data_IF_573436985509
#
_entry.id   IF_573436985509
#
_cell.length_a   1.000
_cell.length_b   1.000
_cell.length_c   1.000
_cell.angle_alpha   90.00
_cell.angle_beta   90.00
_cell.angle_gamma   90.00
#
_symmetry.space_group_name_H-M   'P 1'
#
loop_
_entity.id
_entity.type
_entity.pdbx_description
1 polymer ?
#
# COMPACT_ATOMS: atom_id res chain seq x y z
N UNK A 1 -15.33 10.64 28.59
CA UNK A 1 -16.57 10.46 27.98
C UNK A 1 -17.62 9.90 28.23
N UNK A 2 -18.23 10.55 28.70
CA UNK A 2 -19.96 9.81 29.02
C UNK A 2 -20.01 8.95 27.88
N UNK A 3 -20.14 7.88 28.43
CA UNK A 3 -21.12 6.26 28.01
C UNK A 3 -22.57 6.71 27.58
N UNK A 4 -22.47 6.95 25.77
CA UNK A 4 -23.25 7.59 25.48
C UNK A 4 -24.26 6.52 24.66
N UNK A 5 -24.98 5.92 25.71
CA UNK A 5 -26.05 5.14 25.07
C UNK A 5 -26.57 4.94 23.84
N UNK A 6 -26.29 4.18 22.93
CA UNK A 6 -26.17 3.47 21.35
C UNK A 6 -27.56 3.41 21.47
N UNK A 7 -27.89 4.11 20.83
CA UNK A 7 -29.75 4.32 19.91
C UNK A 7 -29.64 3.55 18.79
N UNK A 8 -30.61 2.34 19.00
CA UNK A 8 -30.34 1.39 17.85
C UNK A 8 -30.65 1.55 16.63
N UNK A 9 -31.58 2.78 16.58
CA UNK A 9 -32.02 3.29 15.14
C UNK A 9 -30.88 3.74 14.60
N UNK A 10 -30.30 4.16 14.59
CA UNK A 10 -28.94 4.94 14.03
C UNK A 10 -27.55 3.91 13.80
N UNK A 11 -27.40 3.20 14.33
CA UNK A 11 -26.64 1.92 14.51
C UNK A 11 -27.31 0.85 13.61
N UNK A 12 -28.57 0.77 13.36
CA UNK A 12 -29.17 -0.03 12.03
C UNK A 12 -29.26 0.65 11.15
N UNK A 13 -29.72 1.86 10.72
CA UNK A 13 -29.46 2.39 9.97
C UNK A 13 -27.97 2.46 8.87
N UNK A 14 -27.35 3.05 9.59
CA UNK A 14 -25.48 3.16 9.62
C UNK A 14 -25.17 1.88 9.32
N UNK A 15 -25.62 0.75 9.63
CA UNK A 15 -24.74 -0.61 9.12
C UNK A 15 -25.65 -1.16 7.65
N UNK A 16 -26.92 -0.59 7.45
CA UNK A 16 -27.52 -0.70 5.95
C UNK A 16 -27.02 -0.11 5.33
N UNK A 17 -26.64 0.98 4.95
CA UNK A 17 -26.20 2.33 4.80
C UNK A 17 -24.63 1.95 4.10
N UNK A 18 -24.00 1.86 4.62
CA UNK A 18 -22.75 1.55 4.83
C UNK A 18 -22.11 0.31 4.03
N UNK A 19 -23.42 -1.35 4.26
CA UNK A 19 -22.88 -2.04 3.39
C UNK A 19 -23.15 -2.29 2.48
N UNK A 20 -23.97 -1.29 1.38
CA UNK A 20 -24.04 -1.29 0.08
C UNK A 20 -23.18 -0.14 -0.80
N UNK A 21 -22.05 0.66 -0.17
CA UNK A 21 -20.84 1.11 -0.48
C UNK A 21 -19.75 0.47 -1.34
N UNK A 22 -19.43 0.80 -2.23
CA UNK A 22 -18.24 0.66 -3.18
C UNK A 22 -17.21 0.88 -2.37
N UNK A 23 -16.84 0.93 -1.40
CA UNK A 23 -15.53 1.72 -0.47
C UNK A 23 -15.19 0.29 0.27
N UNK A 24 -13.34 -0.11 1.02
CA UNK A 24 -12.77 -0.78 1.54
C UNK A 24 -13.15 -1.23 2.77
N UNK A 25 -13.25 -2.11 3.31
CA UNK A 25 -13.97 -3.01 5.04
C UNK A 25 -13.28 -0.98 5.69
N UNK A 26 -12.08 -0.94 5.41
CA UNK A 26 -11.12 0.07 6.38
C UNK A 26 -12.49 1.37 5.82
N UNK A 27 -12.45 1.76 4.64
CA UNK A 27 -13.10 3.08 4.69
C UNK A 27 -14.45 3.09 5.13
N UNK A 28 -15.15 1.83 4.99
CA UNK A 28 -16.22 1.27 5.46
C UNK A 28 -16.51 1.56 6.77
N UNK A 29 -16.02 1.48 7.66
CA UNK A 29 -15.34 1.89 9.06
C UNK A 29 -15.25 3.03 9.08
N UNK A 30 -14.57 4.02 8.08
CA UNK A 30 -14.45 4.98 8.70
C UNK A 30 -15.44 5.68 8.32
N UNK A 31 -16.07 5.71 7.35
CA UNK A 31 -17.62 5.78 7.16
C UNK A 31 -18.43 5.91 8.35
N UNK A 32 -18.66 4.95 8.99
CA UNK A 32 -19.76 3.53 9.88
C UNK A 32 -19.44 5.18 11.20
N UNK A 33 -18.47 4.97 11.73
CA UNK A 33 -17.70 5.38 12.58
C UNK A 33 -17.94 7.15 12.46
N UNK A 34 -17.65 8.03 11.65
CA UNK A 34 -18.04 9.64 11.12
C UNK A 34 -19.12 9.70 11.13
N UNK A 35 -20.19 9.68 10.35
CA UNK A 35 -21.58 9.67 10.07
C UNK A 35 -22.43 9.04 11.70
N UNK A 36 -21.76 7.65 12.02
CA UNK A 36 -22.86 7.60 13.62
C UNK A 36 -22.09 8.95 14.79
N UNK A 37 -21.41 9.55 14.51
CA UNK A 37 -20.96 10.79 15.27
C UNK A 37 -21.48 11.60 14.94
N UNK A 38 -21.89 12.21 13.58
CA UNK A 38 -22.63 13.02 13.15
C UNK A 38 -24.03 13.21 13.70
N UNK A 39 -24.68 11.79 13.40
CA UNK A 39 -26.35 11.84 13.70
C UNK A 39 -26.51 12.09 15.51
N UNK A 40 -25.38 11.58 16.08
CA UNK A 40 -25.23 11.53 17.52
C UNK A 40 -25.38 13.19 18.09
N UNK A 41 -24.34 14.01 16.81
CA UNK A 41 -23.88 15.69 17.50
C UNK A 41 -25.11 16.00 17.06
N UNK A 42 -25.80 16.15 15.75
CA UNK A 42 -27.22 16.54 15.38
C UNK A 42 -28.29 16.25 16.36
N UNK A 43 -28.63 14.76 16.72
CA UNK A 43 -29.78 14.49 17.77
C UNK A 43 -29.15 15.32 19.25
N UNK A 44 -28.18 15.22 19.40
CA UNK A 44 -27.88 15.75 20.46
C UNK A 44 -28.65 17.65 20.96
N UNK A 45 -28.01 18.24 19.19
CA UNK A 45 -28.26 19.51 19.32
C UNK A 45 -30.13 19.36 19.63
N UNK A 46 -30.83 18.54 19.05
CA UNK A 46 -32.14 18.68 18.57
C UNK A 46 -32.88 18.25 20.61
N UNK A 47 -32.04 17.38 21.12
CA UNK A 47 -32.56 17.27 22.42
C UNK A 47 -31.79 18.58 23.39
N UNK A 48 -31.19 19.47 23.12
CA UNK A 48 -31.36 21.18 23.61
C UNK A 48 -31.38 21.38 23.46
N UNK A 49 -32.71 21.49 22.03
CA UNK A 49 -33.81 22.00 21.78
C UNK A 49 -35.14 21.74 22.31
N UNK A 50 -34.67 20.69 23.49
CA UNK A 50 -35.83 20.30 23.85
C UNK A 50 -37.20 19.72 23.11
N UNK A 51 -36.87 18.71 21.81
CA UNK A 51 -37.62 17.81 21.36
C UNK A 51 -37.76 16.95 22.06
N UNK A 52 -38.97 15.71 21.77
CA UNK A 52 -38.89 14.86 22.89
C UNK A 52 -37.87 13.05 21.63
N UNK A 53 -37.57 12.38 23.11
CA UNK A 53 -36.17 11.43 22.01
C UNK A 53 -36.93 11.14 20.90
N UNK A 54 -38.31 10.25 20.87
CA UNK A 54 -38.61 9.70 19.32
C UNK A 54 -38.30 10.65 18.54
N UNK A 55 -39.10 11.82 18.21
CA UNK A 55 -39.30 13.15 17.57
C UNK A 55 -38.16 13.69 17.02
N UNK A 56 -36.78 13.52 17.81
CA UNK A 56 -35.43 13.59 17.66
C UNK A 56 -34.83 12.93 16.80
N UNK A 57 -35.16 11.77 17.11
CA UNK A 57 -34.36 10.43 16.28
C UNK A 57 -35.06 10.37 14.57
N UNK A 58 -36.64 10.55 14.79
CA UNK A 58 -37.09 10.82 13.14
C UNK A 58 -36.22 11.57 12.34
N UNK A 59 -36.40 13.25 13.08
CA UNK A 59 -35.95 13.99 12.86
C UNK A 59 -34.50 14.06 12.30
N UNK A 60 -33.89 13.48 13.03
CA UNK A 60 -32.10 13.29 12.45
C UNK A 60 -32.51 12.12 11.41
N UNK A 61 -32.84 11.44 11.40
CA UNK A 61 -32.40 10.29 10.01
C UNK A 61 -33.75 10.43 8.82
N UNK A 62 -34.44 11.54 8.92
CA UNK A 62 -35.35 12.13 7.54
C UNK A 62 -34.29 13.11 7.44
N UNK A 63 -33.62 13.92 8.37
CA UNK A 63 -32.42 15.20 7.88
C UNK A 63 -31.68 14.64 7.61
N UNK A 64 -31.09 13.11 7.47
CA UNK A 64 -30.02 12.80 6.93
C UNK A 64 -29.88 12.28 6.05
N UNK A 65 -31.06 11.81 5.52
CA UNK A 65 -31.74 11.85 3.88
C UNK A 65 -32.05 10.14 3.92
N UNK A 66 -32.40 9.86 2.47
CA UNK A 66 -32.59 8.54 1.92
C UNK A 66 -31.19 7.66 1.30
N UNK A 67 -31.66 6.49 1.93
CA UNK A 67 -30.49 6.05 1.77
C UNK A 67 -30.08 4.96 0.39
N UNK A 68 -30.96 5.18 -0.32
CA UNK A 68 -30.72 5.14 -1.67
C UNK A 68 -30.11 5.76 -2.49
N UNK A 69 -30.09 7.05 -2.21
CA UNK A 69 -29.83 8.22 -2.52
C UNK A 69 -28.75 8.80 -2.71
N UNK A 70 -28.27 8.40 -0.86
CA UNK A 70 -26.57 8.76 -0.45
C UNK A 70 -25.85 7.62 -0.95
N UNK A 71 -26.61 6.26 -0.55
CA UNK A 71 -25.71 5.11 -1.38
C UNK A 71 -25.50 5.65 -3.08
N UNK A 72 -25.75 5.92 -3.64
CA UNK A 72 -25.90 6.33 -5.35
C UNK A 72 -24.95 7.36 -4.97
N UNK A 73 -24.98 8.64 -4.65
CA UNK A 73 -23.92 9.38 -5.04
C UNK A 73 -22.54 8.97 -4.20
N UNK A 74 -22.63 8.44 -3.13
CA UNK A 74 -21.40 8.18 -2.15
C UNK A 74 -20.75 7.04 -3.65
N UNK A 75 -21.28 5.93 -4.30
CA UNK A 75 -20.83 4.52 -4.98
C UNK A 75 -20.25 5.51 -5.98
N UNK A 76 -21.50 6.80 -6.92
CA UNK A 76 -20.84 7.88 -8.20
C UNK A 76 -19.92 8.35 -7.81
N UNK A 77 -19.64 9.26 -6.36
CA UNK A 77 -18.51 10.09 -5.85
C UNK A 77 -17.22 9.68 -5.78
N UNK A 78 -17.09 8.23 -5.41
CA UNK A 78 -16.15 7.36 -5.00
C UNK A 78 -15.64 6.47 -5.97
N UNK A 79 -14.50 6.79 -7.33
CA UNK A 79 -14.74 5.57 -7.85
C UNK A 79 -14.41 4.06 -7.66
N UNK A 80 -15.19 3.01 -7.74
CA UNK A 80 -15.29 1.96 -7.27
C UNK A 80 -13.61 1.24 -6.72
N UNK A 81 -13.74 1.14 -5.26
CA UNK A 81 -12.27 0.98 -4.60
C UNK A 81 -11.72 -0.39 -5.74
N UNK A 82 -12.57 -1.03 -6.10
CA UNK A 82 -11.54 -1.89 -7.66
C UNK A 82 -11.30 -1.14 -9.26
N UNK A 83 -11.35 0.32 -9.46
CA UNK A 83 -11.26 0.95 -10.05
C UNK A 83 -9.92 1.74 -10.05
N UNK A 84 -10.22 1.75 -8.51
CA UNK A 84 -8.73 2.93 -8.09
C UNK A 84 -7.53 1.89 -8.05
N UNK A 85 -7.93 0.55 -7.33
CA UNK A 85 -7.08 -0.21 -7.16
C UNK A 85 -6.02 -0.55 -8.51
N UNK A 86 -7.14 -0.97 -9.37
CA UNK A 86 -6.82 -1.68 -11.04
C UNK A 86 -6.00 -0.39 -11.54
N UNK A 87 -6.41 0.96 -10.98
CA UNK A 87 -5.87 1.98 -11.84
C UNK A 87 -4.19 2.06 -10.83
N UNK A 88 -4.31 1.75 -9.97
CA UNK A 88 -2.89 1.95 -9.10
C UNK A 88 -1.88 0.64 -9.43
N UNK A 89 -1.89 -0.34 -9.65
CA UNK A 89 -1.80 -1.87 -10.13
C UNK A 89 -1.29 -1.85 -11.61
N UNK A 90 -1.92 -0.92 -12.38
CA UNK A 90 -1.80 -0.77 -14.40
C UNK A 90 -0.55 0.25 -13.95
N UNK A 91 -0.54 1.60 -13.19
CA UNK A 91 0.89 2.51 -13.15
C UNK A 91 2.30 1.51 -12.18
N UNK A 92 1.47 0.73 -11.48
CA UNK A 92 3.23 -0.05 -10.95
C UNK A 92 3.61 -0.76 -11.82
N UNK A 93 2.61 -1.00 -12.55
CA UNK A 93 3.00 -2.24 -13.47
C UNK A 93 3.91 -2.08 -14.84
N UNK A 94 3.32 -1.03 -15.36
CA UNK A 94 3.92 -0.08 -16.24
C UNK A 94 5.16 0.67 -15.79
N UNK A 95 5.60 1.20 -14.63
CA UNK A 95 6.59 1.23 -13.98
C UNK A 95 7.61 0.41 -13.90
N UNK A 96 7.00 -0.84 -13.39
CA UNK A 96 8.13 -1.97 -13.27
C UNK A 96 8.93 -2.72 -14.53
N UNK A 97 7.54 -2.49 -15.93
CA UNK A 97 7.56 -3.03 -17.32
C UNK A 97 9.05 -1.98 -18.09
N UNK A 98 9.06 -0.60 -17.56
CA UNK A 98 9.97 0.47 -17.74
C UNK A 98 11.23 0.42 -17.14
N UNK A 99 11.29 -0.01 -16.19
CA UNK A 99 12.57 -0.20 -15.12
C UNK A 99 13.06 -1.48 -15.44
N UNK A 100 12.33 -2.02 -15.98
CA UNK A 100 13.06 -3.80 -16.06
C UNK A 100 13.55 -3.73 -17.45
N UNK A 101 13.05 -2.91 -18.62
CA UNK A 101 13.55 -2.75 -20.03
C UNK A 101 15.22 -1.80 -20.25
N UNK A 102 15.09 -1.02 -19.52
CA UNK A 102 15.72 0.12 -19.48
C UNK A 102 16.39 0.42 -18.11
N UNK A 103 16.22 -0.24 -17.49
CA UNK A 103 17.26 -0.74 -16.05
C UNK A 103 18.49 -0.96 -16.60
N UNK A 104 18.62 -2.19 -17.26
CA UNK A 104 19.73 -2.58 -17.47
C UNK A 104 20.77 -1.99 -18.54
N UNK A 105 19.89 -1.39 -19.43
CA UNK A 105 20.55 -0.82 -20.26
C UNK A 105 21.52 0.44 -19.69
N UNK A 106 20.59 1.22 -18.69
CA UNK A 106 21.33 2.49 -18.22
C UNK A 106 22.54 1.57 -17.20
N UNK A 107 22.43 0.43 -16.61
CA UNK A 107 22.74 0.53 -15.22
C UNK A 107 24.08 -0.41 -15.33
N UNK A 108 24.26 -1.29 -16.38
CA UNK A 108 25.10 -1.92 -16.91
C UNK A 108 25.22 -1.76 -18.20
N UNK A 109 25.09 -1.61 -19.05
CA UNK A 109 25.01 -1.08 -20.40
C UNK A 109 24.50 -2.34 -21.48
N UNK A 110 23.49 -3.39 -20.60
CA UNK A 110 22.67 -4.07 -21.47
C UNK A 110 21.91 -4.17 -22.63
N UNK A 111 22.72 -4.89 -23.81
CA UNK A 111 21.48 -4.71 -24.86
C UNK A 111 20.45 -5.34 -24.73
N UNK A 112 19.50 -4.29 -25.41
CA UNK A 112 17.76 -5.17 -25.25
C UNK A 112 18.03 -6.08 -25.86
N UNK A 113 17.17 -7.37 -25.57
CA UNK A 113 16.63 -8.52 -25.12
C UNK A 113 14.95 -8.50 -25.32
N UNK A 114 14.70 -9.53 -26.28
CA UNK A 114 13.07 -9.77 -26.21
C UNK A 114 12.66 -10.08 -25.29
N UNK A 115 13.26 -10.79 -24.79
CA UNK A 115 12.96 -12.19 -23.59
C UNK A 115 12.44 -11.31 -21.71
N UNK A 116 13.33 -9.98 -22.34
CA UNK A 116 13.12 -8.79 -20.87
C UNK A 116 11.50 -8.68 -20.96
N UNK A 117 10.92 -7.96 -21.59
CA UNK A 117 9.28 -8.21 -21.31
C UNK A 117 8.24 -9.45 -21.06
N UNK A 118 8.54 -10.58 -21.43
CA UNK A 118 8.14 -11.68 -21.21
C UNK A 118 8.84 -12.03 -19.64
N UNK A 119 10.12 -12.08 -18.94
CA UNK A 119 10.56 -12.47 -17.99
C UNK A 119 9.85 -11.41 -16.76
N UNK A 120 9.27 -10.40 -16.72
CA UNK A 120 9.32 -8.78 -16.11
C UNK A 120 7.86 -8.70 -16.02
N UNK A 121 7.57 -9.39 -17.38
CA UNK A 121 5.61 -9.69 -17.13
C UNK A 121 5.39 -10.79 -16.44
N UNK A 122 5.84 -11.99 -16.21
CA UNK A 122 6.21 -13.06 -15.34
C UNK A 122 6.11 -12.48 -14.13
N UNK A 123 7.38 -12.14 -13.82
CA UNK A 123 7.67 -11.50 -12.67
C UNK A 123 6.76 -10.62 -11.90
N UNK A 124 5.85 -9.94 -12.70
CA UNK A 124 5.40 -8.45 -12.05
C UNK A 124 3.96 -9.78 -11.78
N UNK A 125 3.00 -10.41 -12.68
CA UNK A 125 1.98 -11.70 -12.24
C UNK A 125 2.33 -12.10 -10.95
N UNK A 126 3.41 -12.73 -10.67
CA UNK A 126 4.05 -13.33 -9.58
C UNK A 126 4.19 -12.47 -8.35
N UNK A 127 4.64 -11.54 -8.71
CA UNK A 127 4.66 -10.51 -7.29
C UNK A 127 3.12 -9.80 -7.17
N UNK A 128 2.62 -9.35 -8.07
CA UNK A 128 1.18 -9.25 -7.57
C UNK A 128 0.58 -10.50 -6.83
N UNK A 129 0.59 -11.63 -7.03
CA UNK A 129 0.22 -12.80 -6.27
C UNK A 129 0.24 -12.99 -5.14
N UNK A 130 1.39 -12.98 -5.01
CA UNK A 130 2.37 -12.74 -3.45
C UNK A 130 1.90 -11.72 -2.67
N UNK A 131 2.11 -10.65 -3.52
CA UNK A 131 1.46 -9.67 -2.49
C UNK A 131 0.12 -9.42 -1.81
N UNK A 132 -0.75 -9.90 -3.01
CA UNK A 132 -2.25 -10.13 -2.29
C UNK A 132 -2.25 -11.19 -1.45
N UNK A 133 -1.26 -11.82 -1.09
CA UNK A 133 -1.46 -13.41 -0.34
C UNK A 133 -1.18 -12.80 1.16
N UNK A 134 0.32 -12.07 0.61
CA UNK A 134 0.78 -11.54 2.26
C UNK A 134 -0.07 -10.47 2.77
N UNK A 135 -1.05 -9.60 1.73
CA UNK A 135 -1.46 -8.83 2.30
C UNK A 135 -2.83 -8.87 2.99
N UNK A 136 -3.08 -9.67 2.00
CA UNK A 136 -5.19 -10.33 3.23
C UNK A 136 -4.65 -11.32 4.45
N UNK A 137 -3.27 -11.98 4.62
CA UNK A 137 -3.15 -12.38 5.44
C UNK A 137 -2.54 -12.05 6.69
N UNK A 138 -1.96 -10.38 6.33
CA UNK A 138 -1.65 -9.66 7.27
C UNK A 138 -2.37 -8.67 8.22
N UNK A 139 -3.67 -9.46 8.72
CA UNK A 139 -4.73 -8.79 9.43
C UNK A 139 -3.76 -8.36 11.07
N UNK A 140 -3.33 -8.89 11.81
CA UNK A 140 -2.42 -8.60 12.72
C UNK A 140 -1.00 -8.14 12.99
N UNK A 141 -0.69 -6.63 13.79
CA UNK A 141 0.22 -6.37 13.81
C UNK A 141 1.52 -7.50 14.26
N UNK A 142 0.88 -8.16 15.00
CA UNK A 142 1.86 -8.90 16.18
C UNK A 142 2.45 -9.72 15.13
N UNK A 143 2.16 -10.16 14.19
CA UNK A 143 2.62 -11.30 12.98
C UNK A 143 3.34 -10.71 12.40
N UNK A 144 3.77 -9.29 12.29
CA UNK A 144 4.42 -8.65 11.22
C UNK A 144 5.55 -8.40 12.16
N UNK A 145 5.46 -8.37 13.22
CA UNK A 145 6.77 -8.56 14.26
C UNK A 145 7.77 -9.21 14.31
N UNK A 146 6.60 -10.66 14.60
CA UNK A 146 7.41 -12.00 14.39
C UNK A 146 7.53 -12.35 12.90
N UNK A 147 6.87 -11.80 12.19
CA UNK A 147 7.43 -12.46 10.76
C UNK A 147 8.64 -10.98 10.34
N UNK A 148 8.65 -10.58 10.54
CA UNK A 148 9.84 -9.00 10.83
C UNK A 148 11.44 -9.84 11.18
N UNK A 149 11.30 -10.26 12.22
CA UNK A 149 12.27 -10.83 13.23
C UNK A 149 12.60 -12.52 12.61
N UNK A 150 11.78 -12.95 11.40
CA UNK A 150 12.17 -14.18 11.54
C UNK A 150 12.71 -14.15 9.63
N UNK A 151 12.82 -12.98 9.53
CA UNK A 151 13.07 -12.82 7.54
C UNK A 151 14.27 -11.73 7.92
N UNK A 152 14.42 -11.18 8.70
CA UNK A 152 15.94 -10.63 8.73
C UNK A 152 16.66 -11.49 9.36
N UNK A 153 16.26 -12.71 10.05
CA UNK A 153 17.57 -13.88 10.27
C UNK A 153 17.48 -14.39 9.58
N UNK A 154 16.67 -15.16 8.77
CA UNK A 154 16.91 -15.65 7.11
C UNK A 154 17.79 -14.58 6.44
N UNK A 155 17.54 -13.44 6.01
CA UNK A 155 18.20 -12.51 5.27
C UNK A 155 19.81 -12.71 6.27
N UNK A 156 20.11 -12.21 7.16
CA UNK A 156 21.21 -12.44 7.58
C UNK A 156 21.85 -14.27 7.46
N UNK A 157 21.46 -15.17 7.48
CA UNK A 157 22.08 -16.51 6.79
C UNK A 157 22.06 -16.38 5.67
N UNK A 158 21.28 -15.98 4.27
CA UNK A 158 21.74 -15.76 3.39
C UNK A 158 22.67 -15.12 3.00
N UNK A 159 22.60 -14.01 3.38
CA UNK A 159 23.73 -12.46 3.87
C UNK A 159 25.32 -13.42 3.92
N UNK A 160 25.09 -13.98 4.73
CA UNK A 160 26.55 -15.21 4.99
C UNK A 160 26.50 -16.01 4.45
N UNK A 161 26.00 -16.80 3.65
CA UNK A 161 26.21 -17.55 2.31
C UNK A 161 26.88 -17.39 1.14
N UNK A 162 25.94 -15.88 0.82
CA UNK A 162 26.46 -15.28 -0.41
C UNK A 162 28.04 -14.48 -0.30
N UNK A 163 28.24 -14.13 0.71
CA UNK A 163 29.57 -13.18 1.54
C UNK A 163 30.83 -14.13 1.75
N UNK A 164 30.23 -15.48 2.21
CA UNK A 164 31.37 -16.14 3.20
C UNK A 164 31.58 -16.08 4.15
N UNK A 165 31.48 -15.01 4.85
CA UNK A 165 31.89 -14.72 6.17
C UNK A 165 30.11 -13.72 6.19
N UNK A 166 30.32 -14.17 8.18
CA UNK A 166 29.29 -13.58 8.94
C UNK A 166 29.65 -12.38 9.06
N UNK A 167 28.60 -11.18 8.63
CA UNK A 167 29.40 -9.76 8.95
C UNK A 167 29.34 -9.02 10.18
N UNK A 168 29.88 -8.71 11.20
CA UNK A 168 30.06 -8.23 12.27
C UNK A 168 28.70 -7.07 12.26
N UNK A 169 28.20 -6.92 13.47
CA UNK A 169 27.72 -5.33 13.55
C UNK A 169 27.90 -4.59 12.63
N UNK A 170 29.44 -4.43 12.96
CA UNK A 170 30.02 -3.03 13.14
C UNK A 170 30.43 -2.84 10.81
N UNK A 171 30.60 -3.89 10.80
CA UNK A 171 31.05 -3.80 9.34
C UNK A 171 29.30 -3.85 8.62
N UNK A 172 28.16 -4.35 9.27
CA UNK A 172 26.74 -4.17 8.37
C UNK A 172 26.52 -2.65 8.99
N UNK A 173 27.03 -2.00 9.51
CA UNK A 173 26.50 -0.73 10.11
C UNK A 173 27.50 0.19 9.40
N UNK A 174 28.75 -0.19 8.89
CA UNK A 174 29.66 0.69 8.15
C UNK A 174 29.80 0.56 6.48
N UNK A 175 28.75 -0.47 5.86
CA UNK A 175 28.29 -0.66 5.05
C UNK A 175 26.75 -0.10 4.27
N UNK A 176 26.17 0.30 5.54
CA UNK A 176 24.63 0.48 5.63
C UNK A 176 24.80 2.18 5.47
N UNK A 177 25.96 2.65 5.62
CA UNK A 177 26.23 3.86 6.08
C UNK A 177 27.29 4.64 4.72
N UNK A 178 27.70 3.73 4.34
CA UNK A 178 28.39 3.69 3.43
C UNK A 178 28.15 4.40 2.36
N UNK A 179 28.14 6.12 2.29
CA UNK A 179 27.26 7.11 1.32
C UNK A 179 28.02 6.21 0.09
N UNK A 180 28.49 5.26 -0.70
CA UNK A 180 29.46 5.21 -2.10
C UNK A 180 28.29 4.84 -3.02
N UNK A 181 27.32 6.04 -3.13
CA UNK A 181 26.83 6.23 -4.31
C UNK A 181 26.97 5.17 -5.97
N UNK A 182 28.20 5.58 -5.87
CA UNK A 182 28.89 4.57 -7.15
C UNK A 182 28.36 2.89 -7.14
N UNK A 183 27.89 2.34 -5.85
CA UNK A 183 27.64 0.96 -5.73
C UNK A 183 25.95 0.90 -5.55
N UNK A 184 25.77 1.76 -6.37
CA UNK A 184 24.33 1.70 -6.13
C UNK A 184 23.31 0.32 -6.89
N UNK A 185 23.86 -0.17 -7.41
CA UNK A 185 23.79 -1.55 -8.27
C UNK A 185 24.87 -2.33 -8.74
N UNK A 186 24.70 -3.63 -7.81
CA UNK A 186 25.71 -4.26 -7.94
C UNK A 186 26.96 -4.95 -9.20
N UNK A 187 27.61 -5.61 -9.27
CA UNK A 187 27.99 -6.01 -10.81
C UNK A 187 27.41 -7.01 -11.64
N UNK A 188 26.13 -7.01 -10.99
CA UNK A 188 25.21 -8.26 -11.12
C UNK A 188 23.59 -7.49 -12.32
N UNK A 189 23.69 -5.98 -11.70
CA UNK A 189 22.72 -5.53 -12.21
C UNK A 189 21.52 -5.83 -11.14
N UNK A 190 22.01 -6.65 -10.01
CA UNK A 190 21.41 -6.31 -8.90
C UNK A 190 20.98 -5.41 -8.30
N UNK A 191 20.29 -4.79 -7.16
CA UNK A 191 20.59 -3.82 -6.23
C UNK A 191 21.37 -4.38 -5.22
N UNK A 192 22.41 -2.91 -4.86
CA UNK A 192 23.31 -3.59 -3.77
C UNK A 192 22.08 -3.70 -2.57
N UNK A 193 22.92 -3.94 -1.71
CA UNK A 193 22.74 -4.18 0.15
C UNK A 193 21.78 -3.03 0.52
N UNK A 194 22.79 -1.88 0.39
CA UNK A 194 22.59 -0.49 0.36
C UNK A 194 21.31 0.09 -0.02
N UNK A 195 21.05 0.21 -1.67
CA UNK A 195 19.94 0.60 -2.19
C UNK A 195 19.02 -0.56 -1.75
N UNK A 196 18.64 -0.85 -1.13
CA UNK A 196 17.63 -2.13 -0.69
C UNK A 196 16.96 -1.61 0.67
N UNK A 197 18.18 -1.04 1.54
CA UNK A 197 18.01 -0.66 2.70
C UNK A 197 17.42 1.02 2.62
N UNK A 198 17.75 1.51 1.43
CA UNK A 198 17.63 2.88 1.63
C UNK A 198 16.00 3.09 1.19
N UNK A 199 15.36 2.32 0.41
CA UNK A 199 14.29 1.35 -0.26
C UNK A 199 13.28 1.23 1.04
N UNK A 200 13.51 0.65 1.40
CA UNK A 200 13.26 0.48 2.97
C UNK A 200 13.20 2.02 3.70
N UNK A 201 13.94 2.76 4.48
CA UNK A 201 14.06 3.68 4.66
C UNK A 201 12.87 5.00 4.14
N UNK A 202 13.10 5.02 3.20
CA UNK A 202 11.93 5.49 2.12
C UNK A 202 10.85 5.33 2.22
N UNK A 203 10.32 3.52 2.65
CA UNK A 203 8.46 3.63 2.79
C UNK A 203 8.86 4.00 4.49
N UNK A 204 9.17 3.79 5.35
CA UNK A 204 9.35 4.15 6.30
C UNK A 204 8.94 5.64 6.67
N UNK A 205 9.87 6.42 5.46
CA UNK A 205 9.63 7.83 5.60
C UNK A 205 8.16 8.20 5.16
N UNK A 206 7.80 8.14 4.50
CA UNK A 206 6.62 8.03 3.55
C UNK A 206 5.25 7.04 4.41
N UNK A 207 5.45 6.49 5.40
CA UNK A 207 4.47 6.12 6.74
C UNK A 207 4.87 7.64 7.60
N UNK A 208 5.98 7.77 7.99
CA UNK A 208 5.69 8.96 8.92
C UNK A 208 5.03 10.16 8.20
N UNK A 209 5.25 10.57 6.94
CA UNK A 209 4.37 11.52 6.67
C UNK A 209 2.95 11.51 5.82
N UNK A 210 2.55 10.42 5.74
CA UNK A 210 1.18 9.24 5.73
C UNK A 210 -0.05 10.19 6.75
N UNK A 211 -0.56 10.92 6.72
CA UNK A 211 -1.28 11.80 7.78
C UNK A 211 -2.81 10.30 8.15
N UNK A 212 -3.18 9.31 8.90
CA UNK A 212 -3.96 8.43 8.72
C UNK A 212 -4.22 8.74 10.60
N UNK A 213 -5.64 8.95 10.55
CA UNK A 213 -6.17 9.25 12.11
C UNK A 213 -5.98 7.52 12.65
N UNK A 214 -6.58 6.51 12.14
CA UNK A 214 -7.01 5.37 12.28
C UNK A 214 -5.84 4.54 13.01
N UNK A 215 -5.12 4.48 12.00
CA UNK A 215 -3.97 3.19 12.52
C UNK A 215 -2.87 4.29 12.73
N UNK A 216 -2.92 3.75 14.34
CA UNK A 216 -1.13 3.90 14.79
C UNK A 216 -0.22 4.21 13.62
N UNK A 217 0.65 5.16 13.72
CA UNK A 217 1.97 5.44 12.49
C UNK A 217 2.87 3.81 12.69
N UNK A 218 3.11 3.86 14.09
CA UNK A 218 4.47 2.38 14.17
C UNK A 218 3.42 1.33 14.16
N UNK A 219 2.72 0.98 13.72
CA UNK A 219 1.83 -0.01 13.27
C UNK A 219 2.12 0.23 11.75
N UNK A 220 1.50 0.87 11.17
CA UNK A 220 1.40 1.19 9.58
C UNK A 220 3.33 0.73 9.32
N UNK A 221 3.99 1.23 9.92
CA UNK A 221 5.68 1.06 9.37
C UNK A 221 5.88 -0.33 9.65
N UNK A 222 5.56 -1.20 11.09
CA UNK A 222 5.83 -2.44 11.13
C UNK A 222 5.10 -3.48 10.29
N UNK A 223 3.91 -3.03 9.28
CA UNK A 223 3.37 -4.06 8.39
C UNK A 223 3.98 -3.40 7.10
N UNK A 224 4.29 -2.10 6.47
CA UNK A 224 4.94 -1.65 5.46
C UNK A 224 6.04 -2.30 5.14
N UNK A 225 6.92 -2.18 6.90
CA UNK A 225 7.86 -3.27 6.75
C UNK A 225 8.13 -4.66 6.43
N UNK A 226 7.52 -5.57 7.22
CA UNK A 226 6.76 -6.32 6.93
C UNK A 226 6.55 -7.32 5.24
N UNK A 227 5.76 -6.17 4.71
CA UNK A 227 5.41 -6.65 3.72
C UNK A 227 6.34 -6.44 2.60
N UNK A 228 7.04 -5.19 2.39
CA UNK A 228 8.38 -5.05 1.80
C UNK A 228 9.55 -6.04 1.85
N UNK A 229 10.24 -6.31 3.08
CA UNK A 229 10.89 -7.86 3.55
C UNK A 229 10.63 -8.79 3.12
N UNK A 230 8.92 -9.33 3.43
CA UNK A 230 8.85 -10.74 2.83
C UNK A 230 8.50 -10.87 0.98
N UNK A 231 8.41 -9.75 0.65
CA UNK A 231 8.63 -9.66 -1.14
C UNK A 231 9.43 -9.50 -1.45
N UNK A 232 10.81 -8.96 -0.97
CA UNK A 232 12.28 -9.35 -1.19
C UNK A 232 12.50 -10.59 -0.55
N UNK A 233 12.33 -11.33 0.40
CA UNK A 233 12.44 -12.54 0.82
C UNK A 233 12.07 -13.59 -0.10
N UNK A 234 10.84 -13.15 -0.65
CA UNK A 234 9.90 -14.37 -1.84
C UNK A 234 10.45 -14.07 -2.82
N UNK A 235 10.91 -13.06 -3.53
CA UNK A 235 11.51 -12.55 -4.52
C UNK A 235 12.94 -13.36 -4.93
N UNK A 236 13.74 -13.46 -3.71
CA UNK A 236 15.26 -13.75 -3.94
C UNK A 236 14.61 -15.42 -3.59
N UNK A 237 14.00 -15.95 -2.81
CA UNK A 237 13.74 -17.65 -3.11
C UNK A 237 13.49 -17.75 -4.76
N UNK A 238 12.10 -17.47 -4.89
CA UNK A 238 11.94 -17.70 -6.14
C UNK A 238 13.06 -17.47 -7.52
N UNK A 239 13.99 -16.16 -7.52
CA UNK A 239 15.08 -16.57 -7.85
C UNK A 239 16.17 -17.22 -7.76
N UNK A 240 16.02 -18.27 -7.10
CA UNK A 240 17.15 -19.18 -6.90
C UNK A 240 16.29 -20.42 -7.50
N UNK A 241 15.26 -20.48 -8.26
CA UNK A 241 14.72 -21.86 -8.88
C UNK A 241 15.16 -21.49 -10.35
N UNK A 242 15.49 -20.22 -10.67
CA UNK A 242 15.65 -19.45 -12.08
C UNK A 242 17.17 -20.64 -12.45
N UNK A 243 16.83 -20.86 -13.88
CA UNK A 243 17.70 -21.03 -14.32
C UNK A 243 18.89 -19.95 -15.11
N UNK A 244 18.56 -18.83 -15.17
CA UNK A 244 19.22 -18.07 -16.05
C UNK A 244 19.65 -16.92 -14.95
N UNK A 245 20.37 -16.85 -14.70
CA UNK A 245 21.23 -15.13 -13.74
C UNK A 245 20.48 -14.18 -14.47
N UNK A 246 20.41 -14.16 -15.86
CA UNK A 246 19.36 -12.34 -15.54
C UNK A 246 17.97 -12.67 -15.46
N UNK A 247 17.54 -14.07 -15.88
CA UNK A 247 16.45 -14.24 -15.11
C UNK A 247 15.97 -13.76 -13.93
N UNK A 248 16.74 -14.37 -13.31
CA UNK A 248 17.13 -14.45 -11.69
C UNK A 248 17.10 -12.76 -11.15
N UNK A 249 18.15 -12.18 -11.90
CA UNK A 249 17.92 -10.49 -11.60
C UNK A 249 17.05 -9.99 -11.82
N UNK A 250 16.05 -9.80 -12.92
CA UNK A 250 14.90 -9.32 -13.47
C UNK A 250 13.86 -9.82 -12.55
N UNK A 251 13.80 -10.99 -11.72
CA UNK A 251 13.08 -11.49 -11.23
C UNK A 251 12.90 -10.62 -9.31
N UNK A 252 14.34 -10.38 -8.94
CA UNK A 252 14.48 -9.99 -7.77
C UNK A 252 13.88 -8.21 -8.14
N UNK A 253 14.84 -7.58 -9.25
CA UNK A 253 14.36 -6.29 -9.28
C UNK A 253 12.79 -5.99 -9.25
N UNK A 254 12.30 -6.79 -10.14
CA UNK A 254 11.02 -6.56 -10.11
C UNK A 254 9.95 -6.48 -8.73
N UNK A 255 10.45 -7.78 -8.17
CA UNK A 255 9.82 -8.09 -6.83
C UNK A 255 9.83 -7.13 -6.12
N UNK A 256 11.21 -6.48 -5.90
CA UNK A 256 11.63 -5.28 -5.24
C UNK A 256 11.22 -3.68 -5.62
N UNK A 257 11.08 -3.71 -6.77
CA UNK A 257 10.62 -2.43 -7.21
C UNK A 257 9.03 -2.94 -7.32
N UNK A 258 8.36 -3.67 -7.31
CA UNK A 258 6.96 -3.80 -7.15
C UNK A 258 6.95 -3.18 -5.33
N UNK A 259 7.21 -4.16 -4.69
CA UNK A 259 7.04 -4.12 -3.45
C UNK A 259 7.26 -2.58 -2.80
N UNK A 260 8.42 -1.73 -3.33
CA UNK A 260 8.45 -0.36 -3.13
C UNK A 260 7.44 0.34 -3.34
N UNK A 261 7.20 -0.07 -4.69
CA UNK A 261 6.03 1.17 -5.64
C UNK A 261 4.90 1.29 -4.71
N UNK A 262 4.33 -0.17 -4.41
CA UNK A 262 3.16 -0.83 -3.67
C UNK A 262 3.03 0.50 -1.95
N UNK A 263 4.16 1.01 -1.53
CA UNK A 263 4.29 1.68 -0.75
C UNK A 263 4.16 3.12 -0.64
N UNK A 264 4.83 3.80 -1.91
CA UNK A 264 5.07 4.84 -2.32
C UNK A 264 4.18 5.55 -3.19
N UNK A 265 3.55 4.64 -3.86
CA UNK A 265 2.56 4.89 -4.91
C UNK A 265 1.20 4.85 -4.10
N UNK A 266 0.43 6.02 -3.87
CA UNK A 266 -0.96 6.41 -3.25
C UNK A 266 -2.01 6.42 -4.45
N UNK A 267 -3.18 5.45 -4.46
CA UNK A 267 -4.46 6.06 -4.78
C UNK A 267 -4.75 7.55 -4.79
N UNK A 268 -4.42 8.19 -3.94
CA UNK A 268 -5.43 9.47 -3.76
C UNK A 268 -4.30 11.04 -4.63
N UNK A 269 -2.95 10.24 -4.36
CA UNK A 269 -2.02 10.51 -5.78
C UNK A 269 -2.31 10.55 -7.06
N UNK A 270 -2.68 9.34 -7.48
CA UNK A 270 -2.55 9.40 -8.79
C UNK A 270 -3.64 9.47 -9.40
N UNK A 271 -5.29 9.84 -7.97
CA UNK A 271 -6.26 10.29 -8.62
C UNK A 271 -6.01 11.75 -9.08
N UNK A 272 -5.24 12.39 -7.85
CA UNK A 272 -5.44 14.09 -8.03
C UNK A 272 -4.36 14.39 -9.22
N UNK A 273 -3.32 13.89 -9.91
CA UNK A 273 -2.82 13.59 -10.71
C UNK A 273 -3.05 13.58 -12.15
N UNK A 274 -4.39 12.56 -12.16
CA UNK A 274 -5.55 12.33 -13.60
C UNK A 274 -6.06 13.14 -13.85
N UNK A 275 -6.56 14.16 -12.94
CA UNK A 275 -7.44 14.76 -12.70
C UNK A 275 -6.43 15.97 -13.07
N UNK A 276 -5.64 16.19 -12.41
CA UNK A 276 -4.69 17.76 -13.07
C UNK A 276 -4.86 17.32 -14.30
N UNK A 277 -3.83 16.05 -15.11
CA UNK A 277 -4.05 15.83 -16.74
C UNK A 277 -4.68 16.36 -17.39
N UNK A 278 -6.34 15.45 -17.26
CA UNK A 278 -7.58 15.88 -17.59
C UNK A 278 -8.06 16.99 -17.58
N UNK A 279 -7.88 18.25 -16.71
CA UNK A 279 -8.27 19.59 -17.27
C UNK A 279 -7.11 20.32 -17.94
N UNK A 280 -5.89 20.37 -18.36
CA UNK A 280 -5.12 20.48 -18.89
C UNK A 280 -5.23 19.69 -20.23
N UNK A 281 -5.87 18.95 -20.72
CA UNK A 281 -6.29 18.74 -22.30
C UNK A 281 -7.92 19.59 -22.41
N UNK A 282 -8.31 19.24 -21.06
CA UNK A 282 -9.95 19.75 -21.49
C UNK A 282 -9.57 21.67 -21.99
N UNK A 283 -8.29 22.05 -21.53
CA UNK A 283 -8.41 23.69 -21.45
C UNK A 283 -7.92 24.30 -23.07
N UNK A 284 -7.59 23.18 -23.81
CA UNK A 284 -6.73 23.06 -25.27
C UNK A 284 -7.89 23.38 -26.28
N UNK A 285 -8.92 22.85 -25.82
CA UNK A 285 -10.22 22.26 -26.89
C UNK A 285 -11.27 23.38 -26.74
N UNK A 286 -10.90 24.33 -26.35
CA UNK A 286 -11.65 25.52 -25.78
C UNK A 286 -10.82 26.72 -26.90
#
# INVERSE_FOLDING_TARGET
>A
MSTQESIKQFDDYIKRLVRDLHLEEEEKREVEEEWTQHLYDHYSSLQKQGLEKSEAIQSVLEQFGDMQMIQTEVNQSYPSAIKSHIQKESVIGVLCIIASLIGPMILIGAYFQPYFISASLIALVFAYLVHRFIAKRQSDWRLSVIGLIAIYVFFFQLFKRMYGSSLSLDQYGAHLFTLDWNRLTGSGGLFEFVTIHMMWYVIIAMQFITINNYTPTWKRILNSSFQYWAMLLIGVFLAMFQSSGEWSVLFINVFILYAFLQHTISIKGITIFSQKVSRMFYRQSL
#
